data_IF_575499151021
#
_entry.id   IF_575499151021
#
_cell.length_a   1.000
_cell.length_b   1.000
_cell.length_c   1.000
_cell.angle_alpha   90.00
_cell.angle_beta   90.00
_cell.angle_gamma   90.00
#
_symmetry.space_group_name_H-M   'P 1'
#
loop_
_entity.id
_entity.type
_entity.pdbx_description
1 polymer ?
#
# COMPACT_ATOMS: atom_id res chain seq x y z
N UNK A 1 49.52 3.31 23.03
CA UNK A 1 47.82 3.85 22.12
C UNK A 1 47.50 2.62 20.97
N UNK A 2 47.14 1.51 21.60
CA UNK A 2 47.10 0.11 21.70
C UNK A 2 46.25 -0.45 19.79
N UNK A 3 47.18 -0.77 19.02
CA UNK A 3 46.73 -0.70 17.70
C UNK A 3 45.34 -1.54 17.27
N UNK A 4 45.41 -2.37 18.51
CA UNK A 4 44.68 -3.89 18.82
C UNK A 4 42.82 -3.06 19.04
N UNK A 5 42.87 -1.98 19.52
CA UNK A 5 41.51 -1.77 19.98
C UNK A 5 40.44 -1.58 19.05
N UNK A 6 40.93 -1.11 18.09
CA UNK A 6 40.21 -1.08 16.45
C UNK A 6 39.98 -2.29 15.91
N UNK A 7 40.75 -3.49 15.74
CA UNK A 7 40.52 -4.76 15.27
C UNK A 7 38.93 -5.35 15.91
N UNK A 8 38.74 -5.07 17.13
CA UNK A 8 38.07 -5.68 17.92
C UNK A 8 36.64 -4.85 17.78
N UNK A 9 36.47 -3.38 17.38
CA UNK A 9 35.06 -2.39 17.01
C UNK A 9 34.85 -2.78 15.57
N UNK A 10 35.46 -3.15 14.74
CA UNK A 10 35.14 -3.71 13.07
C UNK A 10 34.62 -5.08 13.02
N UNK A 11 34.33 -5.95 13.89
CA UNK A 11 33.95 -7.53 14.17
C UNK A 11 32.47 -7.27 14.39
N UNK A 12 31.99 -6.32 15.39
CA UNK A 12 30.45 -6.45 15.87
C UNK A 12 29.59 -5.34 14.98
N UNK A 13 30.43 -4.97 13.74
CA UNK A 13 29.55 -4.24 12.80
C UNK A 13 28.62 -5.32 11.65
N UNK A 14 29.35 -6.24 11.31
CA UNK A 14 28.81 -6.81 10.46
C UNK A 14 27.53 -7.81 9.96
N UNK A 15 26.58 -7.59 11.52
CA UNK A 15 26.05 -8.97 11.53
C UNK A 15 24.41 -8.11 11.91
N UNK A 16 24.34 -6.73 11.47
CA UNK A 16 22.89 -6.43 11.86
C UNK A 16 22.36 -5.63 10.62
N UNK A 17 22.53 -6.16 9.33
CA UNK A 17 21.64 -5.96 8.41
C UNK A 17 20.48 -6.89 8.53
N UNK A 18 19.79 -6.65 9.16
CA UNK A 18 18.45 -6.57 9.09
C UNK A 18 17.37 -6.36 8.15
N UNK A 19 17.37 -6.85 7.00
CA UNK A 19 16.45 -6.55 5.77
C UNK A 19 15.26 -6.60 6.25
N UNK A 20 14.59 -5.75 6.42
CA UNK A 20 12.72 -6.07 6.59
C UNK A 20 12.29 -6.37 5.14
N UNK A 21 12.69 -7.61 4.38
CA UNK A 21 12.11 -8.18 3.25
C UNK A 21 11.91 -9.38 3.29
N UNK A 22 10.16 -9.60 3.95
CA UNK A 22 9.47 -10.70 4.33
C UNK A 22 8.80 -10.34 5.43
N UNK A 23 7.16 -10.20 4.26
CA UNK A 23 6.61 -9.62 4.94
C UNK A 23 4.98 -10.20 3.88
N UNK A 24 5.27 -11.02 2.96
CA UNK A 24 4.01 -11.22 2.12
C UNK A 24 3.39 -12.11 3.28
N UNK A 25 2.18 -11.68 4.06
CA UNK A 25 1.11 -12.35 4.79
C UNK A 25 0.25 -13.35 4.16
N UNK A 26 1.18 -14.71 4.53
CA UNK A 26 0.51 -16.16 3.92
C UNK A 26 -0.24 -16.55 5.14
N UNK A 27 -1.41 -17.31 4.49
CA UNK A 27 -2.22 -17.78 5.07
C UNK A 27 -2.86 -19.57 5.36
N UNK A 28 -2.39 -19.91 5.27
CA UNK A 28 -2.29 -21.79 5.63
C UNK A 28 -3.91 -22.12 5.24
N UNK A 29 -4.02 -22.86 3.95
CA UNK A 29 -5.63 -23.04 3.78
C UNK A 29 -5.52 -24.74 3.66
N UNK A 30 -6.10 -25.66 4.00
CA UNK A 30 -6.14 -27.01 4.14
C UNK A 30 -5.46 -27.81 3.29
N UNK A 31 -4.69 -28.87 3.88
CA UNK A 31 -4.27 -29.82 3.05
C UNK A 31 -4.58 -30.36 2.17
N UNK A 32 -4.21 -29.78 0.69
CA UNK A 32 -4.52 -30.69 -0.18
C UNK A 32 -3.31 -31.64 -0.91
N UNK A 33 -3.37 -32.94 -0.22
CA UNK A 33 -2.22 -33.64 -0.34
C UNK A 33 -1.08 -33.81 -0.49
N UNK A 34 -0.47 -33.52 0.85
CA UNK A 34 0.92 -33.71 1.06
C UNK A 34 1.87 -32.67 0.69
N UNK A 35 1.02 -31.41 0.12
CA UNK A 35 1.64 -29.87 -0.09
C UNK A 35 0.85 -28.74 0.80
N UNK A 36 1.64 -28.35 1.16
CA UNK A 36 0.60 -27.24 1.50
C UNK A 36 1.05 -25.89 0.50
N UNK A 37 -0.48 -25.57 0.38
CA UNK A 37 -0.87 -24.72 -0.47
C UNK A 37 -0.37 -23.27 -0.23
N UNK A 38 0.31 -22.89 0.10
CA UNK A 38 0.86 -21.43 0.28
C UNK A 38 -0.51 -20.66 -0.65
N UNK A 39 -1.37 -20.08 -0.22
CA UNK A 39 -2.14 -19.08 -0.70
C UNK A 39 -1.45 -17.94 -0.52
N UNK A 40 -0.88 -16.95 -1.91
CA UNK A 40 -1.21 -15.88 -1.48
C UNK A 40 -2.18 -15.32 -1.69
N UNK A 41 -2.46 -14.67 -0.43
CA UNK A 41 -3.71 -13.61 -0.93
C UNK A 41 -3.77 -12.75 -1.55
N UNK A 42 -2.56 -11.83 -1.84
CA UNK A 42 -2.81 -10.63 -2.66
C UNK A 42 -2.82 -11.66 -4.52
N UNK A 43 -2.67 -12.26 -4.79
CA UNK A 43 -2.54 -13.11 -5.98
C UNK A 43 -4.28 -13.84 -6.05
N UNK A 44 -4.19 -14.20 -4.55
CA UNK A 44 -6.03 -14.56 -4.96
C UNK A 44 -7.25 -13.50 -5.17
N UNK A 45 -6.68 -12.20 -4.65
CA UNK A 45 -7.62 -10.68 -4.58
C UNK A 45 -7.39 -10.41 -6.11
N UNK A 46 -6.39 -10.30 -6.96
CA UNK A 46 -5.74 -10.24 -8.34
C UNK A 46 -6.60 -10.85 -8.85
N UNK A 47 -6.56 -12.60 -8.71
CA UNK A 47 -7.75 -13.49 -9.64
C UNK A 47 -9.20 -13.26 -9.49
N UNK A 48 -9.58 -12.32 -8.57
CA UNK A 48 -10.94 -12.20 -8.12
C UNK A 48 -11.58 -10.86 -8.58
N UNK A 49 -10.73 -10.27 -8.41
CA UNK A 49 -10.61 -8.96 -9.05
C UNK A 49 -10.68 -8.92 -11.15
N UNK A 50 -9.62 -10.00 -11.49
CA UNK A 50 -9.47 -10.21 -12.76
C UNK A 50 -10.84 -11.36 -13.23
N UNK A 51 -11.59 -11.93 -12.80
CA UNK A 51 -12.69 -12.39 -12.61
C UNK A 51 -14.04 -11.54 -12.88
N UNK A 52 -13.51 -10.68 -12.53
CA UNK A 52 -14.49 -9.30 -12.41
C UNK A 52 -15.42 -8.52 -11.47
N UNK A 53 -15.46 -9.76 -10.55
CA UNK A 53 -15.68 -9.39 -9.25
C UNK A 53 -14.63 -7.73 -8.56
N UNK A 54 -16.04 -6.74 -8.32
CA UNK A 54 -15.10 -5.52 -7.79
C UNK A 54 -16.00 -5.40 -6.40
N UNK A 55 -15.39 -4.72 -5.86
CA UNK A 55 -15.82 -3.95 -4.21
C UNK A 55 -14.35 -3.24 -3.65
N UNK A 56 -15.10 -2.15 -3.12
CA UNK A 56 -13.99 -1.22 -2.48
C UNK A 56 -13.02 -1.67 -1.73
N UNK A 57 -13.61 -2.44 -0.77
CA UNK A 57 -12.57 -3.49 0.16
C UNK A 57 -11.24 -4.17 -0.79
N UNK A 58 -11.96 -5.05 -1.90
CA UNK A 58 -11.51 -5.50 -2.44
C UNK A 58 -9.67 -4.43 -2.90
N UNK A 59 -10.38 -3.22 -3.54
CA UNK A 59 -9.58 -2.56 -4.19
C UNK A 59 -8.48 -1.47 -3.21
N UNK A 60 -9.31 -1.59 -2.55
CA UNK A 60 -8.59 -0.96 -1.01
C UNK A 60 -7.13 -1.78 -0.83
N UNK A 61 -7.42 -3.04 -0.62
CA UNK A 61 -6.57 -4.32 -0.08
C UNK A 61 -5.60 -4.45 -0.90
N UNK A 62 -5.51 -4.50 -2.40
CA UNK A 62 -5.06 -4.44 -3.18
C UNK A 62 -3.76 -3.49 -3.33
N UNK A 63 -4.76 -2.03 -3.45
CA UNK A 63 -3.79 -0.84 -4.20
C UNK A 63 -2.89 -0.83 -2.40
N UNK A 64 -3.51 -0.44 -1.00
CA UNK A 64 -2.73 -0.65 -0.06
C UNK A 64 -1.65 -2.02 0.09
N UNK A 65 -1.71 -3.08 -0.49
CA UNK A 65 -0.51 -3.96 -0.27
C UNK A 65 0.45 -3.57 -1.59
N UNK A 66 0.59 -3.50 -2.74
CA UNK A 66 1.19 -2.99 -3.66
C UNK A 66 1.69 -1.60 -3.17
N UNK A 67 1.22 -0.26 -2.38
CA UNK A 67 1.82 1.10 -2.15
C UNK A 67 2.73 0.19 -1.04
N UNK A 68 2.53 -0.58 -0.18
CA UNK A 68 3.34 -0.76 1.26
C UNK A 68 4.30 -1.70 0.42
N UNK A 69 4.58 -2.57 -0.56
CA UNK A 69 5.61 -3.34 -1.12
C UNK A 69 6.37 -2.03 -2.19
N UNK A 70 6.40 -0.50 -2.33
CA UNK A 70 7.02 -0.09 -3.21
C UNK A 70 6.34 -0.18 -4.60
N UNK A 71 5.70 -1.06 -5.00
CA UNK A 71 5.07 -1.89 -6.63
C UNK A 71 3.42 -0.89 -6.79
N UNK A 72 4.14 0.49 -6.86
CA UNK A 72 3.55 1.93 -7.38
C UNK A 72 2.83 2.04 -8.46
N UNK A 73 3.36 1.08 -9.75
CA UNK A 73 2.77 0.80 -10.61
C UNK A 73 1.36 -0.22 -10.62
N UNK A 74 1.39 -0.94 -10.04
CA UNK A 74 0.99 -2.00 -9.30
C UNK A 74 -0.29 -1.18 -8.63
N UNK A 75 0.01 -0.57 -7.61
CA UNK A 75 -1.01 0.52 -6.60
C UNK A 75 -1.88 1.59 -7.46
N UNK A 76 -0.95 2.02 -8.82
CA UNK A 76 -1.68 2.72 -9.34
C UNK A 76 -3.06 2.17 -10.64
N UNK A 77 -2.69 1.02 -10.52
CA UNK A 77 -3.73 0.20 -11.29
C UNK A 77 -4.85 -0.07 -10.19
N UNK A 78 -4.55 -0.35 -9.22
CA UNK A 78 -5.64 -0.66 -8.23
C UNK A 78 -6.52 0.15 -7.13
N UNK A 79 -5.71 0.91 -7.43
CA UNK A 79 -6.49 2.55 -7.27
C UNK A 79 -7.56 3.30 -8.19
N UNK A 80 -6.67 3.33 -9.62
CA UNK A 80 -7.84 3.21 -10.27
C UNK A 80 -9.20 3.02 -10.90
N UNK A 81 -9.22 1.35 -10.15
CA UNK A 81 -10.65 0.90 -10.26
C UNK A 81 -11.15 1.12 -9.02
N UNK A 82 -10.15 1.52 -8.12
CA UNK A 82 -11.36 1.59 -6.41
C UNK A 82 -11.66 3.41 -6.93
N UNK A 83 -11.21 4.24 -7.61
CA UNK A 83 -11.85 5.65 -7.61
C UNK A 83 -12.61 5.58 -8.38
N UNK A 84 -12.80 4.81 -9.92
CA UNK A 84 -14.00 4.13 -10.87
C UNK A 84 -14.99 4.30 -9.95
N UNK A 85 -15.06 3.16 -8.91
CA UNK A 85 -16.50 2.76 -7.62
C UNK A 85 -16.88 4.18 -7.96
N UNK A 86 -18.48 4.11 -8.30
CA UNK A 86 -19.55 5.19 -7.58
C UNK A 86 -19.42 5.57 -6.34
N UNK A 87 -18.31 5.46 -5.22
CA UNK A 87 -18.23 5.66 -3.72
C UNK A 87 -17.46 7.04 -3.43
N UNK A 88 -18.21 8.13 -3.11
CA UNK A 88 -17.78 9.65 -3.11
C UNK A 88 -16.70 9.84 -1.52
N UNK A 89 -16.82 8.58 -1.07
CA UNK A 89 -16.31 8.67 0.69
C UNK A 89 -15.20 8.07 0.81
N UNK A 90 -14.65 8.17 0.11
CA UNK A 90 -12.97 7.88 0.34
C UNK A 90 -12.17 7.88 1.52
N UNK A 91 -11.19 7.15 2.40
CA UNK A 91 -10.42 8.16 3.26
C UNK A 91 -9.22 8.75 2.59
N UNK A 92 -8.72 10.31 3.27
CA UNK A 92 -7.79 11.11 2.97
C UNK A 92 -6.84 10.34 2.07
N UNK A 93 -6.48 9.36 2.93
CA UNK A 93 -4.61 8.27 2.45
C UNK A 93 -4.96 8.01 1.42
N UNK A 94 -6.02 7.40 0.88
CA UNK A 94 -6.32 6.89 -0.91
C UNK A 94 -6.26 7.73 -2.22
N UNK A 95 -6.60 9.13 -1.39
CA UNK A 95 -5.98 10.24 -2.72
C UNK A 95 -4.63 10.88 -2.32
N UNK A 96 -3.89 10.47 -1.36
CA UNK A 96 -2.50 10.76 -1.71
C UNK A 96 -1.60 9.42 -1.91
N UNK A 97 -1.71 8.30 -1.58
CA UNK A 97 -1.46 7.22 -2.03
C UNK A 97 -1.87 7.00 -3.75
N UNK A 98 -2.71 7.53 -4.13
CA UNK A 98 -3.41 7.10 -5.43
C UNK A 98 -2.49 8.39 -6.23
N UNK A 99 -2.29 9.73 -5.80
CA UNK A 99 -1.50 10.80 -6.92
C UNK A 99 0.03 10.04 -6.30
N UNK A 100 0.49 9.74 -5.22
CA UNK A 100 1.97 9.19 -5.42
C UNK A 100 2.41 8.15 -6.32
N UNK A 101 1.51 7.51 -6.52
CA UNK A 101 1.62 5.91 -7.51
C UNK A 101 0.99 6.32 -8.86
N UNK A 102 0.51 7.68 -8.97
CA UNK A 102 0.04 8.13 -10.24
C UNK A 102 1.61 8.97 -10.66
N UNK A 103 2.08 10.07 -9.94
CA UNK A 103 3.23 10.20 -10.25
C UNK A 103 4.42 9.52 -10.33
N UNK A 104 4.74 8.64 -9.80
CA UNK A 104 5.41 7.36 -10.21
C UNK A 104 5.68 7.09 -11.76
N UNK A 105 4.93 6.68 -12.11
CA UNK A 105 4.27 6.07 -13.30
C UNK A 105 4.07 7.20 -14.13
N UNK A 106 4.56 8.16 -13.43
CA UNK A 106 4.40 9.57 -14.83
C UNK A 106 3.42 10.07 -15.92
N UNK A 107 2.15 9.86 -14.68
CA UNK A 107 0.79 10.66 -14.86
C UNK A 107 0.79 11.92 -14.13
N UNK A 108 1.78 13.03 -14.02
CA UNK A 108 1.57 14.31 -13.05
C UNK A 108 0.55 14.78 -12.99
N UNK A 109 -0.70 14.98 -14.13
CA UNK A 109 -1.73 15.94 -14.40
C UNK A 109 -2.81 14.77 -13.38
N UNK A 110 -3.20 13.63 -13.59
CA UNK A 110 -3.98 12.95 -12.67
C UNK A 110 -3.40 12.90 -11.56
N UNK A 111 -2.34 13.15 -11.16
CA UNK A 111 -2.05 13.30 -9.66
C UNK A 111 -2.06 14.38 -9.01
N UNK A 112 -2.07 15.30 -9.69
CA UNK A 112 -2.53 16.97 -9.21
C UNK A 112 -3.70 16.82 -9.06
N UNK A 113 -4.45 16.13 -10.03
CA UNK A 113 -5.99 16.16 -10.00
C UNK A 113 -6.38 15.32 -8.51
N UNK A 114 -5.84 14.88 -7.87
CA UNK A 114 -6.31 13.71 -6.98
C UNK A 114 -5.55 14.74 -5.86
N UNK A 115 -4.65 15.32 -5.62
CA UNK A 115 -4.31 16.24 -4.61
C UNK A 115 -5.28 17.32 -4.52
N UNK A 116 -5.69 17.91 -5.58
CA UNK A 116 -6.82 18.67 -5.68
C UNK A 116 -8.05 18.51 -5.02
N UNK A 117 -8.36 17.16 -5.28
CA UNK A 117 -9.66 16.15 -4.11
C UNK A 117 -9.47 16.17 -3.25
N UNK A 118 -8.14 15.54 -2.71
CA UNK A 118 -7.27 15.70 -0.97
C UNK A 118 -7.88 16.78 -0.25
N UNK A 119 -6.92 18.28 -0.92
CA UNK A 119 -7.69 19.42 -0.28
C UNK A 119 -8.53 19.79 0.11
N UNK A 120 -9.54 19.70 -0.85
CA UNK A 120 -11.01 20.11 -0.78
C UNK A 120 -11.57 19.29 0.44
N UNK A 121 -11.27 17.88 0.13
CA UNK A 121 -12.05 16.68 1.12
C UNK A 121 -11.41 16.99 2.78
N UNK A 122 -10.07 17.63 2.60
CA UNK A 122 -9.60 18.35 4.26
C UNK A 122 -10.17 19.16 4.99
N UNK A 123 -10.31 20.36 3.94
CA UNK A 123 -11.27 21.40 4.46
C UNK A 123 -13.18 21.11 4.93
N UNK A 124 -12.83 20.23 4.11
CA UNK A 124 -14.43 19.77 4.21
C UNK A 124 -14.73 19.12 5.56
N UNK A 125 -13.81 18.46 6.00
CA UNK A 125 -13.33 17.25 7.04
C UNK A 125 -13.37 18.47 8.47
N UNK A 126 -12.38 19.58 8.44
CA UNK A 126 -12.05 20.62 9.43
C UNK A 126 -13.49 21.17 9.30
N UNK A 127 -13.93 21.78 8.53
CA UNK A 127 -15.38 22.31 8.60
C UNK A 127 -16.33 21.73 9.60
N UNK A 128 -16.45 20.21 9.00
CA UNK A 128 -18.06 19.50 9.95
C UNK A 128 -17.36 19.45 11.54
N UNK A 129 -15.76 19.35 11.63
CA UNK A 129 -15.54 19.12 12.99
C UNK A 129 -16.12 20.58 13.78
N UNK A 130 -15.82 22.03 13.22
CA UNK A 130 -16.02 22.96 13.85
C UNK A 130 -17.47 23.21 14.13
N UNK A 131 -18.00 22.69 13.39
CA UNK A 131 -19.26 22.72 13.32
C UNK A 131 -20.30 21.84 14.47
N UNK A 132 -19.10 20.62 14.51
CA UNK A 132 -19.77 19.74 15.94
C UNK A 132 -19.18 20.25 17.23
N UNK A 133 -18.52 20.75 17.31
CA UNK A 133 -17.90 21.65 18.73
C UNK A 133 -18.84 22.98 19.25
N UNK A 134 -19.45 23.79 18.06
CA UNK A 134 -20.30 25.00 18.91
C UNK A 134 -21.67 24.02 19.03
#
# INVERSE_FOLDING_TARGET
MNKNRFIYITIITIFSFKGYAQNSKFYVTDKINDKYAYVDVIKTYERVAEKGYKSVDLFKKLGDSYYQNAELDKAAKWYCELFAMNNTDLEPKYYYQYAMSLKFIGQIDKANEMLVKLKQKSEAIAEKKNQKQR
#
